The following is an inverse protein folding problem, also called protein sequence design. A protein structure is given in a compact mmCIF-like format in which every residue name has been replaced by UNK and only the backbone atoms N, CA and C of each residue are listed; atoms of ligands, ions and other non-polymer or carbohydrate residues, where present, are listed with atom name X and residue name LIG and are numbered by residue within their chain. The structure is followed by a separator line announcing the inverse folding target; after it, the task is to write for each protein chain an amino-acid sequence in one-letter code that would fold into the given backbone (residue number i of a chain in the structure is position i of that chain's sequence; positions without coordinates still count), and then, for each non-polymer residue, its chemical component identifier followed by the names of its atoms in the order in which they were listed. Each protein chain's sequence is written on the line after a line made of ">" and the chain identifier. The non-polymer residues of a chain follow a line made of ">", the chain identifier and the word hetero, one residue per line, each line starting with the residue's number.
data_IF_376834489635
#
_entry.id   IF_376834489635
#
_cell.length_a   1.000
_cell.length_b   1.000
_cell.length_c   1.000
_cell.angle_alpha   90.00
_cell.angle_beta   90.00
_cell.angle_gamma   90.00
#
_symmetry.space_group_name_H-M   'P 1'
#
loop_
_entity.id
_entity.type
_entity.pdbx_description
1 polymer ?
#
# COMPACT_ATOMS: atom_id res chain seq x y z
N UNK A 1 3.68 -11.68 -11.25
CA UNK A 1 2.55 -11.63 -10.34
C UNK A 1 2.73 -11.01 -9.03
N UNK A 2 1.35 -10.65 -8.00
CA UNK A 2 1.72 -9.70 -6.97
C UNK A 2 0.72 -10.64 -6.11
N UNK A 3 0.98 -10.72 -4.75
CA UNK A 3 1.03 -11.44 -3.53
C UNK A 3 0.92 -9.93 -2.20
N UNK A 4 0.12 -10.75 -1.65
CA UNK A 4 -0.27 -9.88 -0.42
C UNK A 4 -0.46 -10.91 0.95
N UNK A 5 0.03 -11.01 1.72
CA UNK A 5 -0.21 -11.61 2.73
C UNK A 5 -0.24 -10.95 4.12
N UNK A 6 -1.27 -11.08 4.77
CA UNK A 6 -1.61 -10.51 6.39
C UNK A 6 -0.41 -11.38 7.51
N UNK A 7 0.54 -10.72 7.46
CA UNK A 7 1.20 -11.13 9.07
C UNK A 7 1.24 -10.53 9.91
N UNK A 8 1.82 -10.63 11.38
CA UNK A 8 1.31 -10.27 12.47
C UNK A 8 1.55 -8.53 12.56
N UNK A 9 1.76 -7.57 11.98
CA UNK A 9 1.81 -6.31 12.10
C UNK A 9 0.75 -5.58 11.15
N UNK A 10 0.31 -6.17 10.08
CA UNK A 10 -0.48 -6.49 9.11
C UNK A 10 -0.44 -6.83 7.50
N UNK A 11 -0.61 -5.94 6.59
CA UNK A 11 -0.43 -6.35 5.40
C UNK A 11 0.89 -6.77 4.54
N UNK A 12 1.94 -7.50 4.38
CA UNK A 12 3.34 -7.67 3.99
C UNK A 12 3.20 -7.83 2.25
N UNK A 13 4.48 -7.75 1.57
CA UNK A 13 4.58 -8.62 0.61
C UNK A 13 5.95 -9.54 0.36
N UNK A 14 5.58 -10.84 0.89
CA UNK A 14 6.76 -11.96 0.42
C UNK A 14 7.51 -11.55 -0.56
N UNK A 15 7.40 -11.60 -1.51
CA UNK A 15 8.11 -11.37 -2.60
C UNK A 15 9.28 -10.19 -2.27
N UNK A 16 8.95 -8.92 -1.77
CA UNK A 16 9.80 -7.95 -1.06
C UNK A 16 10.06 -8.40 0.03
N UNK A 17 10.88 -9.29 0.12
CA UNK A 17 11.85 -9.77 1.55
C UNK A 17 9.93 -9.62 2.44
N UNK A 18 9.09 -9.64 3.05
CA UNK A 18 7.99 -9.51 3.49
C UNK A 18 8.13 -7.36 4.25
N UNK A 19 8.30 -6.72 3.15
CA UNK A 19 7.82 -5.41 3.82
C UNK A 19 6.29 -5.12 3.57
N UNK A 20 6.33 -4.00 4.44
CA UNK A 20 5.05 -3.60 5.02
C UNK A 20 4.15 -3.26 3.55
N UNK A 21 3.42 -3.36 2.77
CA UNK A 21 1.96 -3.14 2.36
C UNK A 21 1.48 -2.02 2.74
N UNK A 22 0.89 -1.26 1.71
CA UNK A 22 0.22 0.38 2.16
C UNK A 22 -0.96 -0.24 3.03
N UNK A 23 -1.41 -0.38 4.12
CA UNK A 23 -2.14 -0.95 5.00
C UNK A 23 -3.79 0.01 4.26
N UNK A 24 -3.70 0.86 3.89
CA UNK A 24 -5.29 1.50 3.29
C UNK A 24 -5.46 1.77 2.42
N UNK A 25 -4.61 1.34 1.40
CA UNK A 25 -4.88 0.74 0.05
C UNK A 25 -5.20 -1.09 0.08
N UNK A 26 -4.50 -1.86 0.64
CA UNK A 26 -4.96 -3.34 1.13
C UNK A 26 -5.96 -2.99 1.70
N UNK A 27 -6.48 -2.11 2.48
CA UNK A 27 -8.19 -2.45 3.13
C UNK A 27 -8.83 -1.72 2.08
N UNK A 28 -8.97 -1.09 1.41
CA UNK A 28 -9.58 -0.89 0.20
C UNK A 28 -9.90 -1.31 -0.51
N UNK A 29 -8.98 -2.07 -1.17
CA UNK A 29 -8.85 -3.15 -1.80
C UNK A 29 -10.33 -4.30 -1.41
N UNK A 30 -9.79 -4.88 -0.31
CA UNK A 30 -10.37 -5.96 -0.07
C UNK A 30 -11.83 -5.55 0.88
N UNK A 31 -12.16 -4.23 0.98
CA UNK A 31 -13.40 -3.43 0.73
C UNK A 31 -14.39 -3.82 -0.29
N UNK A 32 -13.87 -3.15 -1.41
CA UNK A 32 -13.99 -3.03 -2.64
C UNK A 32 -14.22 -4.28 -3.39
N UNK A 33 -14.06 -5.57 -2.92
CA UNK A 33 -14.01 -6.75 -3.54
C UNK A 33 -15.03 -7.49 -2.32
N UNK A 34 -15.39 -6.96 -1.17
CA UNK A 34 -16.39 -7.48 0.12
C UNK A 34 -17.90 -7.11 -0.81
N UNK A 35 -17.45 -5.64 -1.12
CA UNK A 35 -18.94 -4.78 -2.03
C UNK A 35 -19.29 -4.68 -3.29
N UNK A 36 -18.44 -6.12 -3.88
CA UNK A 36 -18.52 -5.83 -5.66
C UNK A 36 -20.02 -6.84 -5.55
N UNK A 37 -20.71 -5.84 -6.44
CA UNK A 37 -21.89 -6.02 -7.16
C UNK A 37 -21.69 -6.85 -8.59
N UNK A 38 -22.52 -7.53 -9.13
CA UNK A 38 -22.84 -8.04 -10.28
C UNK A 38 -24.13 -6.93 -10.66
N UNK A 39 -24.05 -6.21 -11.91
CA UNK A 39 -25.06 -5.44 -12.67
C UNK A 39 -25.44 -6.13 -13.30
N UNK A 40 -24.79 -7.12 -14.62
CA UNK A 40 -25.24 -7.40 -15.49
C UNK A 40 -24.70 -8.51 -16.18
N UNK A 41 -25.40 -9.42 -16.47
CA UNK A 41 -25.02 -10.62 -17.20
C UNK A 41 -25.10 -10.05 -18.57
N UNK A 42 -24.11 -9.83 -18.98
CA UNK A 42 -23.27 -9.46 -20.57
C UNK A 42 -23.18 -10.68 -21.66
N UNK A 43 -23.06 -11.70 -21.09
CA UNK A 43 -22.70 -12.78 -21.94
C UNK A 43 -22.40 -14.50 -21.14
N UNK A 44 -23.11 -15.35 -21.40
CA UNK A 44 -22.68 -16.55 -21.17
C UNK A 44 -22.37 -17.51 -22.24
N UNK A 45 -21.92 -16.56 -23.19
CA UNK A 45 -21.08 -17.42 -24.36
C UNK A 45 -19.78 -17.59 -23.82
N UNK A 46 -18.82 -18.94 -23.51
CA UNK A 46 -17.59 -18.65 -23.61
C UNK A 46 -17.03 -18.06 -24.72
N UNK A 47 -17.47 -18.45 -25.98
CA UNK A 47 -16.26 -17.76 -27.00
C UNK A 47 -16.01 -16.17 -27.13
N UNK A 48 -17.06 -15.58 -26.16
CA UNK A 48 -16.82 -13.75 -26.41
C UNK A 48 -15.98 -13.53 -25.08
N UNK A 49 -15.71 -14.55 -24.49
CA UNK A 49 -14.65 -13.96 -23.10
C UNK A 49 -13.82 -13.08 -24.02
N UNK A 50 -13.58 -13.01 -25.20
CA UNK A 50 -11.80 -12.20 -25.93
C UNK A 50 -12.82 -10.92 -25.78
N UNK A 51 -13.89 -10.86 -26.00
CA UNK A 51 -14.53 -9.16 -26.37
C UNK A 51 -14.61 -8.49 -24.77
N UNK A 52 -14.49 -9.04 -23.93
CA UNK A 52 -14.51 -8.43 -22.79
C UNK A 52 -13.36 -8.62 -21.69
N UNK A 53 -12.42 -9.14 -22.37
CA UNK A 53 -11.02 -9.18 -22.04
C UNK A 53 -11.02 -10.26 -20.64
N UNK A 54 -11.93 -11.15 -20.60
CA UNK A 54 -11.93 -11.87 -19.55
C UNK A 54 -11.07 -13.74 -19.83
N UNK A 55 -10.88 -13.72 -21.35
CA UNK A 55 -9.99 -14.50 -21.22
C UNK A 55 -8.44 -15.03 -20.82
N UNK A 56 -7.95 -13.86 -20.82
CA UNK A 56 -6.90 -13.37 -20.65
C UNK A 56 -6.46 -12.23 -19.46
N UNK A 57 -7.42 -12.30 -18.73
CA UNK A 57 -8.20 -11.18 -17.84
C UNK A 57 -7.17 -11.24 -16.20
N UNK A 58 -7.14 -10.42 -15.35
CA UNK A 58 -6.32 -10.63 -14.29
C UNK A 58 -7.02 -11.39 -13.42
N UNK A 59 -6.02 -12.34 -13.16
CA UNK A 59 -5.99 -13.55 -12.23
C UNK A 59 -6.05 -13.13 -10.85
N UNK A 60 -7.22 -12.65 -9.97
CA UNK A 60 -7.59 -12.40 -8.39
C UNK A 60 -8.05 -13.75 -7.62
N UNK A 61 -7.15 -14.44 -6.79
CA UNK A 61 -7.43 -14.99 -5.50
C UNK A 61 -7.11 -14.55 -4.25
N UNK A 62 -8.66 -15.17 -3.54
CA UNK A 62 -8.26 -14.84 -2.34
C UNK A 62 -8.37 -15.72 -1.42
N UNK A 63 -7.65 -16.42 -0.54
CA UNK A 63 -6.84 -17.57 0.39
C UNK A 63 -7.50 -16.84 1.77
N UNK A 64 -7.78 -18.15 2.47
CA UNK A 64 -7.97 -18.12 3.70
C UNK A 64 -6.17 -18.37 4.44
N UNK A 65 -6.21 -18.47 5.58
CA UNK A 65 -4.87 -18.16 6.22
C UNK A 65 -4.55 -19.50 6.39
N UNK A 66 -5.09 -20.92 5.58
CA UNK A 66 -4.59 -22.51 5.78
C UNK A 66 -4.23 -22.08 4.04
N UNK A 67 -4.62 -21.13 3.40
CA UNK A 67 -4.19 -21.51 1.85
C UNK A 67 -5.20 -21.84 1.35
N UNK A 68 -6.39 -22.27 1.61
CA UNK A 68 -7.47 -22.50 0.78
C UNK A 68 -8.37 -21.47 0.07
N UNK A 69 -8.55 -21.40 -1.21
CA UNK A 69 -9.17 -20.55 -1.94
C UNK A 69 -10.42 -20.74 -1.88
N UNK A 70 -11.15 -19.32 -1.39
CA UNK A 70 -12.17 -18.54 -0.67
C UNK A 70 -12.82 -18.44 -2.02
N UNK A 71 -12.17 -17.21 -2.78
CA UNK A 71 -12.65 -17.03 -4.69
C UNK A 71 -11.97 -16.92 -5.38
N UNK A 72 -12.05 -17.27 -6.67
CA UNK A 72 -11.21 -16.90 -7.74
C UNK A 72 -12.32 -15.77 -9.15
N UNK A 73 -11.42 -14.83 -9.18
CA UNK A 73 -12.08 -13.73 -10.05
C UNK A 73 -11.00 -13.98 -11.47
N UNK A 74 -11.30 -13.91 -12.84
CA UNK A 74 -11.01 -13.14 -14.04
C UNK A 74 -11.49 -11.68 -13.81
N UNK A 75 -10.73 -10.83 -13.59
CA UNK A 75 -10.94 -9.04 -14.22
C UNK A 75 -10.77 -8.60 -15.76
N UNK A 76 -11.41 -8.54 -16.29
CA UNK A 76 -11.04 -8.13 -17.53
C UNK A 76 -11.12 -6.65 -17.99
N UNK A 77 -11.35 -5.97 -18.78
CA UNK A 77 -11.13 -4.63 -19.50
C UNK A 77 -12.57 -4.07 -18.56
N UNK A 78 -12.30 -2.52 -18.63
CA UNK A 78 -12.98 -1.51 -18.73
C UNK A 78 -14.09 -1.52 -19.36
N UNK A 79 -15.26 -1.42 -19.08
CA UNK A 79 -16.29 -1.41 -19.49
C UNK A 79 -16.57 0.39 -20.24
N UNK A 80 -17.26 0.72 -21.72
CA UNK A 80 -17.44 1.62 -22.18
C UNK A 80 -17.70 3.30 -21.88
N UNK A 81 -18.45 2.81 -20.56
CA UNK A 81 -18.40 3.69 -20.36
C UNK A 81 -17.58 4.69 -18.85
N UNK A 82 -16.26 3.94 -18.58
CA UNK A 82 -15.42 3.82 -17.81
C UNK A 82 -15.81 3.98 -16.10
N UNK A 83 -17.33 3.29 -16.00
CA UNK A 83 -17.53 2.97 -14.37
C UNK A 83 -17.47 1.39 -13.71
N UNK A 84 -17.26 0.75 -15.12
CA UNK A 84 -17.06 -0.72 -14.55
C UNK A 84 -16.03 -1.76 -15.51
N UNK A 85 -15.74 -2.20 -14.59
CA UNK A 85 -14.97 -3.51 -15.88
C UNK A 85 -16.09 -4.99 -15.60
N UNK A 86 -15.44 -6.08 -16.80
CA UNK A 86 -16.15 -6.93 -17.47
C UNK A 86 -15.22 -7.65 -16.27
N UNK A 87 -16.03 -9.48 -15.69
CA UNK A 87 -15.36 -10.06 -14.89
C UNK A 87 -16.18 -11.41 -14.98
N UNK A 88 -15.40 -12.23 -14.73
CA UNK A 88 -16.44 -13.98 -14.54
C UNK A 88 -15.30 -14.11 -13.11
N UNK A 89 -16.06 -14.99 -12.79
CA UNK A 89 -15.72 -16.17 -11.78
C UNK A 89 -14.72 -17.15 -12.60
N UNK A 90 -13.76 -17.82 -11.98
CA UNK A 90 -12.99 -18.96 -12.73
C UNK A 90 -14.10 -20.27 -12.94
N UNK A 91 -15.17 -21.14 -12.58
CA UNK A 91 -15.72 -21.94 -12.41
C UNK A 91 -16.99 -21.67 -13.37
N UNK A 92 -17.17 -20.46 -13.59
CA UNK A 92 -18.59 -20.15 -14.75
C UNK A 92 -17.77 -19.56 -16.11
N UNK A 93 -18.91 -19.85 -17.00
CA UNK A 93 -18.75 -19.23 -18.26
C UNK A 93 -19.36 -17.68 -18.52
N UNK A 94 -20.21 -17.25 -17.51
CA UNK A 94 -20.88 -15.96 -17.62
C UNK A 94 -20.22 -14.81 -17.58
N UNK A 95 -19.91 -13.81 -18.17
CA UNK A 95 -19.71 -12.97 -17.86
C UNK A 95 -19.83 -11.73 -17.30
N UNK A 96 -19.95 -11.28 -16.17
CA UNK A 96 -20.85 -9.97 -15.63
C UNK A 96 -19.91 -8.45 -16.07
N UNK A 97 -20.44 -7.22 -15.84
CA UNK A 97 -20.36 -6.48 -15.74
C UNK A 97 -20.21 -5.84 -14.24
N UNK A 98 -19.35 -5.56 -13.48
CA UNK A 98 -18.32 -5.47 -12.11
C UNK A 98 -18.60 -3.93 -11.88
N UNK A 99 -19.21 -3.08 -10.97
CA UNK A 99 -18.99 -2.00 -10.37
C UNK A 99 -18.50 -2.23 -9.20
N UNK A 100 -17.93 -1.22 -8.88
CA UNK A 100 -16.80 -1.20 -7.13
C UNK A 100 -15.50 -1.60 -7.39
N UNK A 101 -14.96 -2.12 -8.61
CA UNK A 101 -13.78 -2.80 -8.11
C UNK A 101 -13.24 -2.20 -9.49
N UNK A 102 -12.31 -1.41 -8.58
CA UNK A 102 -10.92 -0.59 -10.39
C UNK A 102 -9.98 -1.53 -11.10
N UNK A 103 -9.45 -1.40 -12.06
CA UNK A 103 -8.67 -2.15 -12.53
C UNK A 103 -7.67 -2.66 -11.66
N UNK A 104 -7.85 -4.06 -11.36
CA UNK A 104 -5.87 -4.75 -10.36
C UNK A 104 -5.10 -4.17 -11.08
N UNK A 105 -4.31 -3.44 -9.95
CA UNK A 105 -2.65 -3.49 -10.50
C UNK A 105 -1.68 -4.39 -9.95
N UNK A 106 -0.82 -4.91 -10.46
CA UNK A 106 -0.10 -5.70 -10.44
C UNK A 106 1.47 -5.14 -9.97
N UNK A 107 1.94 -4.39 -10.05
CA UNK A 107 2.87 -3.50 -9.58
C UNK A 107 3.43 -3.36 -8.25
N UNK A 108 4.19 -3.97 -7.64
CA UNK A 108 4.69 -3.93 -6.52
C UNK A 108 4.78 -2.76 -5.76
N UNK A 109 5.73 -1.41 -6.76
CA UNK A 109 5.79 -0.68 -6.33
C UNK A 109 4.93 0.20 -5.89
N UNK A 110 3.10 -0.06 -6.28
CA UNK A 110 2.28 0.38 -6.21
C UNK A 110 1.67 -0.20 -4.90
N UNK A 111 1.81 -1.30 -4.00
CA UNK A 111 1.20 -1.49 -2.74
C UNK A 111 2.21 -1.14 -1.71
N UNK A 112 3.38 -1.27 -2.08
CA UNK A 112 4.59 -0.65 -0.99
C UNK A 112 4.76 0.04 -0.30
N UNK A 113 4.91 0.41 0.93
CA UNK A 113 4.55 1.23 2.02
C UNK A 113 6.23 1.58 1.71
N UNK A 114 6.66 2.13 1.10
CA UNK A 114 7.97 2.82 0.73
C UNK A 114 8.40 4.26 1.75
N UNK A 115 7.63 4.44 2.52
CA UNK A 115 7.94 5.29 3.95
C UNK A 115 9.18 4.72 4.42
N UNK A 116 10.26 5.09 4.49
CA UNK A 116 11.83 4.78 5.66
C UNK A 116 11.19 4.99 6.78
N UNK A 117 10.64 6.10 7.29
CA UNK A 117 10.50 6.44 8.46
C UNK A 117 9.05 6.98 8.72
N UNK A 118 7.82 6.76 9.85
CA UNK A 118 6.64 6.66 9.73
C UNK A 118 6.66 7.50 11.66
N UNK A 119 6.46 8.38 11.43
CA UNK A 119 6.32 8.85 12.71
C UNK A 119 5.62 10.52 12.77
N UNK A 120 4.95 11.06 14.00
CA UNK A 120 4.12 12.28 14.27
C UNK A 120 5.28 13.30 14.47
N UNK A 121 5.63 14.08 13.74
CA UNK A 121 6.06 15.80 14.02
C UNK A 121 5.79 15.92 15.52
N UNK A 122 4.87 15.94 16.04
CA UNK A 122 3.89 16.76 17.54
C UNK A 122 4.81 15.73 18.25
N UNK A 123 4.96 14.57 18.29
CA UNK A 123 5.34 13.34 18.96
C UNK A 123 7.18 13.37 19.25
N UNK A 124 7.71 13.91 18.39
CA UNK A 124 8.92 14.00 18.44
C UNK A 124 9.61 14.65 19.87
N UNK A 125 9.73 14.17 20.81
CA UNK A 125 11.06 15.02 21.85
C UNK A 125 12.10 15.30 22.12
N UNK A 126 12.67 14.49 21.35
CA UNK A 126 14.30 14.56 21.15
C UNK A 126 14.98 13.90 19.50
N UNK A 127 15.77 15.02 18.69
CA UNK A 127 16.64 14.05 18.00
C UNK A 127 17.42 13.89 18.17
N UNK A 128 18.38 12.70 17.97
CA UNK A 128 19.64 12.58 18.03
C UNK A 128 20.64 11.91 16.97
N UNK A 129 21.45 12.92 16.45
CA UNK A 129 22.78 12.78 15.41
C UNK A 129 23.61 12.16 15.49
N UNK A 130 24.28 11.26 15.25
CA UNK A 130 25.42 10.83 15.56
C UNK A 130 26.55 9.94 14.54
N UNK A 131 27.36 10.15 13.63
CA UNK A 131 28.49 9.89 13.10
C UNK A 131 29.40 9.80 13.38
N UNK A 132 30.69 9.14 12.81
CA UNK A 132 32.07 9.40 13.15
C UNK A 132 32.67 10.53 13.73
N UNK A 133 32.06 11.44 13.27
CA UNK A 133 33.21 12.72 13.95
C UNK A 133 32.33 13.28 15.42
N UNK A 134 31.38 12.99 15.67
CA UNK A 134 30.29 13.09 17.31
C UNK A 134 29.38 12.64 17.19
N UNK A 135 28.42 13.53 17.72
CA UNK A 135 27.52 13.13 18.16
C UNK A 135 26.52 14.99 18.69
N UNK A 136 25.08 14.73 18.14
CA UNK A 136 24.45 16.37 18.52
C UNK A 136 23.01 15.64 19.05
N UNK A 137 22.58 16.05 20.08
CA UNK A 137 21.13 16.05 20.54
C UNK A 137 20.44 17.17 21.00
N UNK A 138 19.38 17.48 20.07
CA UNK A 138 18.71 18.26 20.28
C UNK A 138 17.01 18.25 21.22
N UNK A 139 16.90 18.73 22.15
CA UNK A 139 15.52 18.40 22.99
C UNK A 139 14.47 19.32 22.66
N UNK A 140 13.07 18.94 22.05
CA UNK A 140 11.78 20.34 22.68
C UNK A 140 11.82 20.43 24.16
N UNK A 141 11.78 21.86 24.30
CA UNK A 141 11.78 22.51 25.79
C UNK A 141 9.98 21.48 25.74
N UNK A 142 9.70 21.39 27.46
CA UNK A 142 8.43 21.14 27.83
C UNK A 142 7.96 22.28 28.02
N UNK A 143 8.24 22.80 28.79
CA UNK A 143 7.31 23.83 28.63
C UNK A 143 7.14 25.29 27.84
N UNK A 144 7.37 25.09 26.52
CA UNK A 144 7.39 25.84 25.13
C UNK A 144 7.51 25.03 24.09
N UNK A 145 6.76 24.59 23.77
CA UNK A 145 6.64 23.31 23.02
C UNK A 145 7.05 23.43 21.68
N UNK A 146 7.15 24.72 20.80
CA UNK A 146 7.74 25.34 19.73
C UNK A 146 9.37 25.52 19.98
N UNK A 147 10.17 25.41 21.39
CA UNK A 147 11.14 25.64 21.30
C UNK A 147 12.22 24.57 21.11
N UNK A 148 13.28 24.37 20.70
CA UNK A 148 14.33 23.29 20.65
C UNK A 148 15.51 24.14 20.87
N UNK A 149 16.55 23.18 21.76
CA UNK A 149 17.79 23.56 22.38
C UNK A 149 18.66 22.06 22.14
N UNK A 150 19.90 22.40 21.86
CA UNK A 150 20.81 21.82 22.17
C UNK A 150 21.01 21.18 23.55
N UNK A 151 21.25 19.72 23.67
CA UNK A 151 20.96 19.56 25.28
C UNK A 151 22.69 19.91 25.89
N UNK A 152 23.72 19.40 25.23
CA UNK A 152 25.30 19.86 25.77
C UNK A 152 25.16 21.11 26.21
N UNK A 153 24.67 22.38 25.32
CA UNK A 153 25.31 23.76 25.15
C UNK A 153 23.90 24.71 25.93
N UNK A 154 22.78 24.04 25.86
CA UNK A 154 21.20 24.28 25.98
C UNK A 154 21.13 25.84 25.52
N UNK A 155 21.64 26.22 24.15
CA UNK A 155 21.46 27.07 23.03
C UNK A 155 20.32 26.75 22.44
N UNK A 156 19.61 27.45 21.94
CA UNK A 156 18.31 27.70 21.06
C UNK A 156 18.63 27.16 19.63
N UNK A 157 17.86 26.60 19.10
CA UNK A 157 17.48 25.56 17.72
C UNK A 157 16.70 26.23 16.96
N UNK A 158 16.85 26.86 15.60
CA UNK A 158 15.50 27.44 15.34
C UNK A 158 14.42 26.31 15.10
N UNK A 159 13.27 26.66 15.59
CA UNK A 159 12.22 25.61 14.73
C UNK A 159 12.02 25.01 13.70
N UNK A 160 12.01 26.33 13.12
CA UNK A 160 12.08 25.73 10.85
C UNK A 160 12.96 24.60 10.95
N UNK A 161 14.43 25.28 11.35
CA UNK A 161 15.34 23.91 10.63
C UNK A 161 15.18 22.00 11.50
N UNK A 162 14.53 22.66 12.29
CA UNK A 162 14.52 21.43 12.85
C UNK A 162 12.97 20.79 12.27
N UNK A 163 11.83 21.39 12.11
CA UNK A 163 11.11 21.16 11.01
C UNK A 163 11.39 20.96 9.81
N UNK A 164 12.03 21.48 8.85
CA UNK A 164 12.93 21.09 7.60
C UNK A 164 13.29 19.74 8.18
N UNK A 165 14.35 19.06 8.82
CA UNK A 165 14.79 17.80 9.01
C UNK A 165 14.16 16.79 9.32
N UNK A 166 12.84 17.24 9.89
CA UNK A 166 11.74 15.87 10.14
C UNK A 166 10.79 15.99 9.49
N UNK A 167 10.61 17.20 8.09
CA UNK A 167 9.68 16.91 6.84
C UNK A 167 11.01 16.18 5.96
N UNK A 168 12.11 16.47 5.96
CA UNK A 168 13.10 15.51 4.81
C UNK A 168 13.01 14.40 5.33
N UNK A 169 13.25 13.65 6.65
CA UNK A 169 13.53 12.65 7.49
C UNK A 169 11.74 11.70 6.68
N UNK A 170 10.82 12.08 6.71
CA UNK A 170 9.49 11.93 6.67
C UNK A 170 8.88 11.87 5.24
N UNK A 171 10.22 12.45 3.87
CA UNK A 171 9.77 12.27 2.87
C UNK A 171 10.77 11.26 2.74
N UNK A 172 11.63 10.65 3.10
CA UNK A 172 12.68 9.55 2.31
C UNK A 172 11.91 8.72 2.23
N UNK A 173 12.06 8.29 0.84
CA UNK A 173 11.35 7.31 0.89
C UNK A 173 12.05 6.00 0.02
N UNK A 174 12.23 4.61 -0.02
CA UNK A 174 12.66 3.91 -0.53
C UNK A 174 12.52 3.62 -2.07
N UNK A 175 13.56 3.75 -2.99
CA UNK A 175 13.21 3.32 -4.51
C UNK A 175 12.91 2.12 -4.66
N UNK A 176 13.88 0.96 -4.22
CA UNK A 176 13.97 -0.67 -4.18
C UNK A 176 14.18 -0.66 -3.17
N UNK A 177 13.67 -2.54 -3.07
CA UNK A 177 13.86 -3.37 -1.70
C UNK A 177 14.90 -4.17 -2.36
N UNK A 178 16.26 -4.32 -2.36
CA UNK A 178 17.21 -4.82 -2.76
C UNK A 178 16.98 -6.46 -1.70
N UNK A 179 17.39 -7.83 -1.74
CA UNK A 179 17.64 -8.78 -1.03
C UNK A 179 19.24 -8.83 -1.53
N UNK A 180 19.88 -8.56 -0.09
CA UNK A 180 21.47 -9.01 -0.15
C UNK A 180 21.53 -10.73 0.15
N UNK A 181 22.38 -11.25 -0.69
CA UNK A 181 22.56 -12.88 -0.89
C UNK A 181 23.49 -13.12 0.56
#
# INVERSE_FOLDING_TARGET
>A
SLVLERGDLGWVLPGSLGYSARQELVRSLLASLASLSTLDLVSSDRDRHGEYGVAAGTHLRILDGSGTVLAELLQGGLAPDGKATYGRLLAEDKTYRLTGLAPLRLEKAYYLDARLLSFESALVGAIRLQNSEGSLRIVRDTARVKVWRREDTGQPVAAVEVENLLNTLRATFLEEVIAVD
#
